data_IF_746291376156
#
_entry.id   IF_746291376156
#
_cell.length_a   1.000
_cell.length_b   1.000
_cell.length_c   1.000
_cell.angle_alpha   90.00
_cell.angle_beta   90.00
_cell.angle_gamma   90.00
#
_symmetry.space_group_name_H-M   'P 1'
#
loop_
_entity.id
_entity.type
_entity.pdbx_description
1 polymer ?
#
# COMPACT_ATOMS: atom_id res chain seq x y z
N UNK A 1 7.27 -10.10 -1.14
CA UNK A 1 5.83 -9.49 -0.30
C UNK A 1 6.51 -8.52 0.35
N UNK A 2 5.44 -7.48 0.27
CA UNK A 2 5.33 -6.13 0.78
C UNK A 2 4.28 -6.16 1.41
N UNK A 3 3.85 -5.57 2.72
CA UNK A 3 2.84 -5.21 3.37
C UNK A 3 2.42 -3.86 3.60
N UNK A 4 1.77 -3.02 2.59
CA UNK A 4 0.88 -1.62 3.72
C UNK A 4 0.41 -1.92 5.20
N UNK A 5 0.57 -1.40 5.90
CA UNK A 5 0.13 -1.23 7.18
C UNK A 5 -0.32 0.07 7.43
N UNK A 6 -1.99 -0.14 8.14
CA UNK A 6 -2.17 1.40 8.00
C UNK A 6 -1.98 1.46 9.61
N UNK A 7 -2.34 2.64 10.41
CA UNK A 7 -2.45 2.84 12.35
C UNK A 7 -3.83 2.35 12.92
N UNK A 8 -4.57 2.32 11.75
CA UNK A 8 -6.05 0.62 12.08
C UNK A 8 -5.90 -0.24 11.94
N UNK A 9 -4.36 -0.92 11.83
CA UNK A 9 -3.98 -2.25 11.65
C UNK A 9 -4.70 -2.85 10.06
N UNK A 10 -5.66 -1.74 9.25
CA UNK A 10 -5.95 -2.27 8.00
C UNK A 10 -4.78 -2.86 7.06
N UNK A 11 -4.93 -3.84 6.22
CA UNK A 11 -3.45 -4.08 5.35
C UNK A 11 -3.86 -4.55 4.48
N UNK A 12 -3.08 -4.22 3.16
CA UNK A 12 -2.52 -4.63 2.13
C UNK A 12 -1.37 -5.63 1.77
N UNK A 13 -1.36 -6.72 1.20
CA UNK A 13 -0.25 -7.19 0.49
C UNK A 13 -0.53 -7.49 -0.73
N UNK A 14 0.94 -7.36 -1.18
CA UNK A 14 1.66 -6.69 -2.21
C UNK A 14 2.55 -8.09 -2.69
N UNK A 15 2.68 -8.82 -3.69
CA UNK A 15 3.41 -9.83 -4.14
C UNK A 15 3.71 -8.92 -5.47
N UNK A 16 5.40 -9.34 -4.83
CA UNK A 16 6.75 -8.56 -5.40
C UNK A 16 7.54 -9.09 -6.56
N UNK A 17 7.43 -9.38 -7.94
CA UNK A 17 8.56 -9.88 -8.36
C UNK A 17 9.25 -8.97 -9.11
N UNK A 18 10.43 -9.07 -9.09
CA UNK A 18 11.86 -8.38 -10.02
C UNK A 18 11.65 -6.99 -9.34
N UNK A 19 11.29 -6.97 -7.79
CA UNK A 19 10.91 -6.08 -6.95
C UNK A 19 10.33 -4.58 -7.16
N UNK A 20 9.28 -5.13 -8.46
CA UNK A 20 7.97 -4.30 -8.77
C UNK A 20 6.71 -5.63 -8.11
N UNK A 21 5.57 -4.37 -7.45
CA UNK A 21 4.49 -4.91 -7.71
C UNK A 21 3.79 -4.36 -8.20
N UNK A 22 2.80 -5.24 -9.65
CA UNK A 22 2.28 -4.76 -10.24
C UNK A 22 0.75 -4.74 -10.09
N UNK A 23 -0.01 -3.66 -10.24
CA UNK A 23 -1.70 -3.96 -10.12
C UNK A 23 -1.58 -5.31 -10.60
N UNK A 24 -1.93 -5.75 -11.86
CA UNK A 24 -2.43 -6.82 -12.28
C UNK A 24 -1.79 -7.85 -11.77
N UNK A 25 -0.86 -7.72 -10.99
CA UNK A 25 -0.37 -9.13 -10.59
C UNK A 25 -0.88 -9.48 -8.85
N UNK A 26 -1.94 -8.07 -8.38
CA UNK A 26 -1.70 -8.03 -6.92
C UNK A 26 -3.02 -8.47 -6.92
N UNK A 27 -3.91 -9.07 -5.78
CA UNK A 27 -5.28 -9.31 -5.45
C UNK A 27 -5.93 -8.00 -5.18
N UNK A 28 -7.36 -7.94 -6.37
CA UNK A 28 -7.91 -6.70 -6.47
C UNK A 28 -8.49 -6.13 -5.36
N UNK A 29 -8.32 -6.92 -4.03
CA UNK A 29 -9.05 -6.31 -3.18
C UNK A 29 -7.66 -5.82 -1.75
N UNK A 30 -6.83 -6.27 -2.28
CA UNK A 30 -5.47 -5.47 -1.76
C UNK A 30 -4.62 -4.47 -2.29
N UNK A 31 -5.47 -4.53 -3.82
CA UNK A 31 -4.23 -3.44 -4.34
C UNK A 31 -5.41 -1.79 -4.06
N UNK A 32 -6.98 -2.39 -3.93
CA UNK A 32 -8.10 -1.44 -3.67
C UNK A 32 -7.70 -0.75 -2.34
N UNK A 33 -7.00 -1.45 -1.19
CA UNK A 33 -7.04 -1.19 -0.03
C UNK A 33 -5.70 -0.10 0.00
N UNK A 34 -4.65 -0.82 -0.98
CA UNK A 34 -3.36 0.07 -0.56
C UNK A 34 -4.09 1.93 -1.03
N UNK A 35 -4.84 1.74 -1.94
CA UNK A 35 -5.14 2.66 -3.09
C UNK A 35 -5.97 3.86 -2.41
N UNK A 36 -6.91 3.51 -1.39
CA UNK A 36 -7.76 3.85 -0.30
C UNK A 36 -6.65 4.36 0.95
N UNK A 37 -5.64 3.82 1.16
CA UNK A 37 -4.80 4.59 2.18
C UNK A 37 -4.17 5.29 1.91
N UNK A 38 -3.41 5.17 0.71
CA UNK A 38 -2.82 6.22 -0.29
C UNK A 38 -3.83 7.19 -0.39
N UNK A 39 -5.01 7.66 -1.02
CA UNK A 39 -5.83 8.37 -1.34
C UNK A 39 -6.41 9.27 0.11
N UNK A 40 -6.58 8.49 1.43
CA UNK A 40 -6.71 9.40 2.37
C UNK A 40 -5.59 9.77 3.13
N UNK A 41 -4.17 9.62 2.65
CA UNK A 41 -2.88 9.75 3.59
C UNK A 41 -2.78 9.28 4.64
N UNK A 42 -1.89 10.43 5.44
CA UNK A 42 -1.66 9.99 6.96
C UNK A 42 -0.07 9.13 7.18
N UNK A 43 -0.39 8.81 8.01
CA UNK A 43 0.94 7.68 8.83
C UNK A 43 0.41 6.25 8.76
N UNK A 44 1.48 5.53 7.36
CA UNK A 44 1.32 4.13 7.50
C UNK A 44 2.64 3.71 7.44
N UNK A 45 2.86 2.12 7.30
CA UNK A 45 4.03 1.58 7.17
C UNK A 45 3.96 1.08 6.19
N UNK A 46 5.14 0.98 5.33
CA UNK A 46 5.48 -0.37 4.39
C UNK A 46 6.64 -1.37 4.97
N UNK A 47 6.41 -2.46 4.94
CA UNK A 47 6.55 -3.60 5.66
C UNK A 47 7.36 -4.64 4.81
N UNK A 48 8.14 -5.47 4.73
CA UNK A 48 9.17 -6.51 4.25
C UNK A 48 9.53 -7.26 5.22
N UNK A 49 9.77 -8.44 4.82
CA UNK A 49 10.46 -9.42 5.66
C UNK A 49 11.86 -8.94 6.02
N UNK A 50 12.56 -7.83 5.35
CA UNK A 50 14.11 -7.30 5.94
C UNK A 50 13.88 -6.39 6.38
N UNK A 51 12.52 -5.79 6.23
CA UNK A 51 12.83 -4.39 7.02
C UNK A 51 11.66 -3.50 6.53
N UNK A 52 11.35 -2.65 7.59
CA UNK A 52 10.14 -1.02 7.23
C UNK A 52 10.73 -0.01 7.42
N UNK A 53 9.61 0.86 6.74
CA UNK A 53 9.65 2.08 6.75
C UNK A 53 8.35 3.02 6.84
N UNK A 54 8.62 3.67 7.72
CA UNK A 54 7.11 4.33 8.25
C UNK A 54 7.06 5.82 6.95
N UNK A 55 5.86 6.14 6.61
CA UNK A 55 5.72 6.87 5.88
C UNK A 55 4.00 7.95 6.69
N UNK A 56 4.93 9.29 6.86
CA UNK A 56 3.49 10.14 7.10
C UNK A 56 3.35 11.37 6.15
N UNK A 57 2.43 11.12 5.33
CA UNK A 57 2.37 11.95 3.86
C UNK A 57 1.04 12.18 3.66
N UNK A 58 0.48 13.51 2.56
CA UNK A 58 -0.63 14.26 2.97
C UNK A 58 -1.22 13.28 1.80
N UNK A 59 -2.56 13.40 1.87
CA UNK A 59 -3.81 12.88 0.79
C UNK A 59 -3.05 12.93 -0.47
N UNK A 60 -3.74 11.72 -1.23
CA UNK A 60 -3.75 11.56 -2.99
C UNK A 60 -4.73 11.42 -3.61
N UNK A 61 -5.78 12.39 -3.31
CA UNK A 61 -7.24 12.15 -3.80
C UNK A 61 -7.03 11.76 -5.08
N UNK A 62 -6.10 12.17 -5.99
CA UNK A 62 -6.40 12.13 -7.69
C UNK A 62 -5.43 11.02 -7.79
N UNK A 63 -5.33 9.55 -7.01
CA UNK A 63 -4.14 8.61 -7.38
C UNK A 63 -4.95 7.83 -8.20
N UNK A 64 -6.33 7.25 -8.30
CA UNK A 64 -6.70 6.48 -9.05
C UNK A 64 -8.14 7.32 -10.23
N UNK A 65 -7.73 7.33 -11.27
CA UNK A 65 -8.74 7.31 -12.59
C UNK A 65 -9.78 6.50 -11.98
N UNK A 66 -11.38 7.36 -11.60
CA UNK A 66 -12.35 6.53 -12.06
C UNK A 66 -12.55 6.25 -13.75
#
# INVERSE_FOLDING_TARGET
>A
MIVFLARDGAQARLSVQGGIATQAATDPQDWAKMVAMLQAGGTFAVVSSKDSLTFDMPALPDLACN
#
